data_IF_955841271195
#
_entry.id   IF_955841271195
#
_cell.length_a   1.000
_cell.length_b   1.000
_cell.length_c   1.000
_cell.angle_alpha   90.00
_cell.angle_beta   90.00
_cell.angle_gamma   90.00
#
_symmetry.space_group_name_H-M   'P 1'
#
loop_
_entity.id
_entity.type
_entity.pdbx_description
1 polymer ?
#
# COMPACT_ATOMS: atom_id res chain seq x y z
N UNK A 1 10.89 -3.68 11.86
CA UNK A 1 10.61 -4.92 10.66
C UNK A 1 9.77 -5.64 11.22
N UNK A 2 8.65 -6.19 10.34
CA UNK A 2 7.61 -6.58 10.88
C UNK A 2 7.71 -7.69 9.38
N UNK A 3 7.16 -9.09 10.26
CA UNK A 3 6.89 -10.03 9.49
C UNK A 3 5.13 -10.18 8.99
N UNK A 4 4.84 -11.05 8.13
CA UNK A 4 3.47 -11.31 7.55
C UNK A 4 2.34 -10.99 8.82
N UNK A 5 2.85 -12.02 9.65
CA UNK A 5 1.91 -11.74 10.98
C UNK A 5 1.63 -10.87 11.37
N UNK A 6 2.46 -10.06 11.91
CA UNK A 6 2.37 -8.67 12.40
C UNK A 6 1.73 -7.73 11.52
N UNK A 7 2.13 -8.04 9.98
CA UNK A 7 1.27 -6.95 8.98
C UNK A 7 -0.28 -7.27 9.39
N UNK A 8 -0.60 -8.34 9.80
CA UNK A 8 -1.79 -8.99 9.59
C UNK A 8 -2.33 -8.19 10.76
N UNK A 9 -1.83 -7.97 11.86
CA UNK A 9 -2.47 -7.64 12.87
C UNK A 9 -2.85 -5.94 12.74
N UNK A 10 -2.06 -5.43 12.06
CA UNK A 10 -2.42 -3.94 11.48
C UNK A 10 -3.48 -3.04 10.77
N UNK A 11 -3.33 -4.10 9.57
CA UNK A 11 -4.11 -3.98 8.20
C UNK A 11 -5.30 -4.66 7.88
N UNK A 12 -6.37 -4.38 7.60
CA UNK A 12 -7.49 -5.50 7.92
C UNK A 12 -7.43 -6.68 6.22
N UNK A 13 -6.42 -6.12 5.21
CA UNK A 13 -6.32 -6.90 3.84
C UNK A 13 -5.98 -8.62 4.69
N UNK A 14 -6.62 -9.15 3.10
CA UNK A 14 -5.95 -10.74 3.17
C UNK A 14 -6.02 -10.92 1.60
N UNK A 15 -5.39 -12.36 1.37
CA UNK A 15 -5.64 -12.88 0.04
C UNK A 15 -7.01 -12.51 -0.68
N UNK A 16 -7.00 -12.39 -1.55
CA UNK A 16 -6.32 -11.72 -2.62
C UNK A 16 -5.44 -10.82 -2.59
N UNK A 17 -5.69 -10.08 -1.78
CA UNK A 17 -5.53 -8.48 -1.64
C UNK A 17 -4.91 -7.35 -1.03
N UNK A 18 -4.03 -8.21 0.13
CA UNK A 18 -3.11 -7.78 0.63
C UNK A 18 -1.20 -7.81 0.30
N UNK A 19 -0.96 -6.66 -0.21
CA UNK A 19 0.29 -6.32 -1.29
C UNK A 19 0.95 -5.83 -0.64
N UNK A 20 0.99 -6.32 0.64
CA UNK A 20 2.61 -6.43 1.73
C UNK A 20 3.30 -7.33 2.12
N UNK A 21 4.18 -7.80 1.90
CA UNK A 21 4.77 -8.94 2.07
C UNK A 21 5.92 -8.75 3.71
N UNK A 22 6.56 -7.43 3.89
CA UNK A 22 7.20 -7.30 4.85
C UNK A 22 7.16 -5.19 5.07
N UNK A 23 7.30 -5.16 6.01
CA UNK A 23 7.15 -3.61 6.65
C UNK A 23 9.25 -3.76 6.94
N UNK A 24 9.78 -2.54 6.26
CA UNK A 24 11.32 -2.79 6.59
C UNK A 24 11.58 -1.67 7.13
N UNK A 25 10.65 -0.75 7.20
CA UNK A 25 10.86 0.58 8.34
C UNK A 25 9.54 1.48 8.39
N UNK A 26 9.39 1.81 10.01
CA UNK A 26 7.78 2.44 10.11
C UNK A 26 8.49 3.56 11.42
N UNK A 27 9.03 4.91 10.99
CA UNK A 27 8.56 5.91 11.74
C UNK A 27 7.20 6.60 11.87
N UNK A 28 6.63 6.42 13.14
CA UNK A 28 5.77 7.01 13.71
C UNK A 28 5.10 8.46 13.61
N UNK A 29 3.68 8.46 12.60
CA UNK A 29 3.31 9.39 12.10
C UNK A 29 4.37 10.14 11.03
N UNK A 30 5.55 9.66 10.36
CA UNK A 30 6.03 10.47 9.40
C UNK A 30 5.70 9.20 8.19
N UNK A 31 6.63 8.52 8.42
CA UNK A 31 7.34 7.30 7.01
C UNK A 31 6.64 6.02 7.29
N UNK A 32 7.11 4.98 6.37
CA UNK A 32 6.73 3.67 6.45
C UNK A 32 7.16 3.18 4.20
N UNK A 33 8.19 2.36 5.15
CA UNK A 33 8.92 1.52 4.02
C UNK A 33 8.17 0.22 3.89
N UNK A 34 7.98 -0.29 2.96
CA UNK A 34 7.59 -1.60 2.61
C UNK A 34 8.19 -2.63 1.44
N UNK A 35 8.11 -3.96 1.48
CA UNK A 35 8.36 -4.87 0.34
C UNK A 35 6.89 -5.59 -0.17
N UNK A 36 7.10 -5.67 -1.28
CA UNK A 36 5.95 -6.39 -2.23
C UNK A 36 6.56 -7.11 -3.15
N UNK A 37 6.76 -8.28 -2.85
CA UNK A 37 7.57 -9.21 -3.88
C UNK A 37 6.75 -9.96 -5.24
N UNK A 38 6.71 -9.58 -6.34
CA UNK A 38 6.22 -9.67 -7.72
C UNK A 38 6.22 -11.12 -8.17
N UNK A 39 5.36 -12.05 -8.05
CA UNK A 39 5.59 -13.01 -8.28
C UNK A 39 5.09 -13.55 -9.41
N UNK A 40 5.99 -14.99 -10.73
CA UNK A 40 4.50 -15.50 -11.25
C UNK A 40 3.34 -16.08 -10.85
N UNK A 41 2.83 -16.52 -9.84
CA UNK A 41 1.37 -16.75 -9.07
C UNK A 41 0.67 -15.72 -8.60
N UNK A 42 0.84 -14.23 -8.85
CA UNK A 42 0.46 -13.53 -8.68
C UNK A 42 -1.62 -13.22 -9.75
N UNK A 43 -2.68 -13.30 -8.25
CA UNK A 43 -3.97 -13.66 -9.14
C UNK A 43 -4.21 -12.86 -10.46
N UNK A 44 -3.98 -11.63 -10.82
CA UNK A 44 -4.16 -10.79 -11.48
C UNK A 44 -3.07 -10.84 -13.01
N UNK A 45 -1.97 -11.30 -13.18
CA UNK A 45 -1.49 -12.01 -14.16
C UNK A 45 -2.44 -12.52 -15.59
N UNK A 46 -3.38 -13.21 -14.86
CA UNK A 46 -4.13 -14.13 -15.40
C UNK A 46 -4.82 -13.15 -16.57
N UNK A 47 -4.97 -12.25 -16.42
CA UNK A 47 -5.81 -11.22 -17.05
C UNK A 47 -5.02 -10.39 -17.65
N UNK A 48 -3.81 -9.88 -16.77
CA UNK A 48 -3.36 -8.21 -17.13
C UNK A 48 -2.16 -8.42 -17.85
N UNK A 49 -1.32 -9.07 -18.80
CA UNK A 49 -2.14 -9.16 -19.75
C UNK A 49 -2.48 -10.69 -20.11
N UNK A 50 -2.99 -11.85 -20.92
CA UNK A 50 -2.04 -13.17 -21.38
C UNK A 50 -1.12 -12.94 -22.40
N UNK A 51 0.40 -13.91 -21.58
CA UNK A 51 1.58 -13.88 -22.48
C UNK A 51 2.56 -12.81 -22.36
N UNK A 52 1.66 -11.73 -21.64
CA UNK A 52 2.15 -10.14 -20.91
C UNK A 52 2.36 -9.47 -19.81
N UNK A 53 2.13 -10.51 -19.07
CA UNK A 53 2.41 -9.76 -17.56
C UNK A 53 3.00 -8.58 -16.80
N UNK A 54 1.97 -8.00 -16.31
CA UNK A 54 2.46 -6.59 -16.30
C UNK A 54 1.32 -5.89 -14.87
N UNK A 55 1.70 -5.95 -13.60
CA UNK A 55 1.23 -5.44 -12.45
C UNK A 55 0.48 -4.26 -12.58
N UNK A 56 -0.89 -4.70 -12.60
CA UNK A 56 -2.24 -3.27 -12.51
C UNK A 56 -1.35 -2.37 -11.60
N UNK A 57 -1.17 -0.99 -12.62
CA UNK A 57 -0.94 0.28 -12.12
C UNK A 57 -1.75 0.85 -10.67
N UNK A 58 -3.06 0.63 -10.64
CA UNK A 58 -3.81 0.55 -9.74
C UNK A 58 -3.36 0.08 -8.33
N UNK A 59 -3.09 -1.23 -8.76
CA UNK A 59 -2.55 -1.93 -7.53
C UNK A 59 -1.24 -1.93 -6.96
N UNK A 60 -0.65 -0.97 -7.81
CA UNK A 60 0.45 -0.46 -7.21
C UNK A 60 0.35 0.52 -6.20
N UNK A 61 -1.03 1.46 -6.47
CA UNK A 61 -1.36 2.52 -6.05
C UNK A 61 -2.11 2.05 -4.53
N UNK A 62 -2.61 0.74 -4.56
CA UNK A 62 -3.42 -0.05 -3.66
C UNK A 62 -2.04 -0.21 -2.52
N UNK A 63 -1.00 -0.71 -3.14
CA UNK A 63 0.05 -1.20 -2.11
C UNK A 63 0.81 0.17 -1.85
N UNK A 64 0.88 0.95 -2.18
CA UNK A 64 1.36 2.39 -1.37
C UNK A 64 0.69 2.51 -0.10
N UNK A 65 -0.90 2.43 -0.37
CA UNK A 65 -2.18 3.33 0.03
C UNK A 65 -2.15 1.64 1.67
N UNK A 66 -1.97 0.82 1.31
CA UNK A 66 -1.64 -0.51 2.53
C UNK A 66 -0.27 0.09 3.25
N UNK A 67 0.32 0.67 2.78
CA UNK A 67 2.00 0.95 3.57
C UNK A 67 1.65 2.32 4.30
N UNK A 68 0.71 3.09 3.56
CA UNK A 68 0.26 4.55 4.64
C UNK A 68 -0.23 3.73 5.35
N UNK A 69 -1.25 3.00 5.73
CA UNK A 69 -2.01 2.72 6.84
C UNK A 69 -1.23 2.07 8.07
N UNK A 70 0.19 2.06 7.93
CA UNK A 70 0.99 1.92 9.09
C UNK A 70 1.50 2.84 9.73
N UNK A 71 1.63 4.03 8.85
CA UNK A 71 1.57 5.24 9.79
C UNK A 71 0.58 5.77 10.75
N UNK A 72 -1.01 5.73 9.85
CA UNK A 72 -2.30 6.12 10.08
C UNK A 72 -2.62 4.86 11.34
N UNK A 73 -2.16 3.49 11.51
CA UNK A 73 -2.20 3.27 12.35
C UNK A 73 -1.29 3.24 13.72
N UNK A 74 -0.30 4.17 13.54
CA UNK A 74 0.41 4.69 14.50
C UNK A 74 0.02 6.10 15.23
N UNK A 75 -1.23 6.53 14.94
CA UNK A 75 -1.59 7.76 15.11
C UNK A 75 -3.12 7.54 15.90
N UNK A 76 -3.86 6.68 14.99
CA UNK A 76 -5.24 6.57 15.40
C UNK A 76 -5.41 6.42 16.62
N UNK A 77 -6.61 6.64 17.43
CA UNK A 77 -7.16 5.94 18.94
C UNK A 77 -8.08 4.71 18.43
N UNK A 78 -7.54 3.55 18.85
CA UNK A 78 -8.17 2.05 19.07
C UNK A 78 -7.88 2.01 17.47
N UNK A 79 -6.84 1.84 16.84
CA UNK A 79 -6.72 1.61 15.27
C UNK A 79 -6.93 0.49 15.04
N UNK A 80 -7.22 -0.94 15.77
CA UNK A 80 -7.57 -2.00 15.19
C UNK A 80 -9.06 -2.36 15.15
N UNK A 81 -9.79 -1.50 15.39
CA UNK A 81 -11.15 -0.84 15.17
C UNK A 81 -11.37 -0.37 13.64
N UNK A 82 -10.62 -0.10 13.55
CA UNK A 82 -10.63 1.37 12.12
C UNK A 82 -9.97 0.78 10.85
N UNK A 83 -10.24 1.56 10.07
CA UNK A 83 -9.94 1.09 8.54
C UNK A 83 -9.81 2.16 7.31
N UNK A 84 -9.18 2.22 6.95
CA UNK A 84 -8.95 3.42 5.82
C UNK A 84 -9.50 2.92 4.05
N UNK A 85 -10.21 4.21 4.08
CA UNK A 85 -10.79 3.79 2.60
C UNK A 85 -10.57 5.10 2.12
N UNK A 86 -10.19 4.88 0.31
CA UNK A 86 -9.77 5.88 -0.74
C UNK A 86 -10.77 6.75 -0.57
N UNK A 87 -10.34 8.00 -0.99
CA UNK A 87 -11.51 8.99 -1.60
C UNK A 87 -10.95 9.89 -2.53
N UNK A 88 -9.72 9.68 -3.02
CA UNK A 88 -9.11 10.15 -4.06
C UNK A 88 -7.35 9.98 -4.57
N UNK A 89 -7.07 10.07 -5.14
CA UNK A 89 -5.73 10.34 -5.81
C UNK A 89 -5.16 11.48 -6.81
N UNK A 90 -4.00 11.65 -7.01
CA UNK A 90 -3.37 12.78 -7.79
C UNK A 90 -2.19 12.89 -8.22
N UNK A 91 -1.30 13.38 -8.89
CA UNK A 91 -0.51 13.10 -9.47
C UNK A 91 0.09 11.60 -9.84
N UNK A 92 -0.79 10.72 -10.18
CA UNK A 92 -0.30 9.98 -10.42
C UNK A 92 0.38 9.54 -11.16
N UNK A 93 1.46 8.90 -11.34
CA UNK A 93 2.66 8.65 -12.55
C UNK A 93 2.94 7.12 -12.50
N UNK A 94 2.77 6.22 -13.68
CA UNK A 94 3.47 5.11 -13.92
C UNK A 94 4.84 5.18 -14.56
N UNK A 95 5.74 5.22 -14.93
CA UNK A 95 7.12 4.89 -15.25
C UNK A 95 7.53 3.99 -15.67
N UNK A 96 7.49 2.75 -15.92
CA UNK A 96 8.13 1.48 -16.24
C UNK A 96 7.61 0.54 -15.56
N UNK A 97 6.68 -1.00 -16.32
CA UNK A 97 5.90 -1.91 -15.96
C UNK A 97 6.63 -2.56 -14.97
N UNK A 98 6.16 -3.20 -14.40
CA UNK A 98 6.51 -4.19 -13.26
C UNK A 98 5.69 -5.49 -13.54
N UNK A 99 6.98 -6.61 -13.39
CA UNK A 99 6.36 -7.59 -14.35
C UNK A 99 7.13 -8.36 -13.06
N UNK A 100 6.45 -9.98 -13.55
CA UNK A 100 7.09 -11.22 -12.44
C UNK A 100 8.65 -10.98 -12.33
N UNK A 101 9.00 -11.55 -10.92
CA UNK A 101 10.43 -11.62 -10.29
C UNK A 101 11.12 -9.81 -9.80
N UNK A 102 9.94 -9.17 -10.17
CA UNK A 102 10.17 -7.93 -9.32
C UNK A 102 10.34 -7.34 -8.49
N UNK A 103 10.64 -7.03 -7.37
CA UNK A 103 10.50 -6.75 -5.86
C UNK A 103 10.20 -5.30 -5.98
N UNK A 104 9.20 -4.75 -5.05
CA UNK A 104 8.47 -3.31 -5.33
C UNK A 104 9.28 -3.13 -3.70
N UNK A 105 10.08 -1.78 -4.05
CA UNK A 105 9.85 -1.36 -2.32
C UNK A 105 8.91 0.25 -2.23
N UNK A 106 8.20 0.15 -1.38
CA UNK A 106 7.20 1.27 -1.56
C UNK A 106 7.31 2.13 0.03
N UNK A 107 7.27 3.48 -0.39
CA UNK A 107 7.69 4.56 0.42
C UNK A 107 6.31 5.04 0.42
N UNK A 108 5.91 5.58 1.44
CA UNK A 108 4.50 5.99 2.21
C UNK A 108 4.92 7.11 2.72
N UNK A 109 4.79 8.62 2.67
CA UNK A 109 4.76 9.61 3.46
C UNK A 109 4.04 10.56 4.17
N UNK A 110 3.44 10.71 5.52
CA UNK A 110 2.19 11.48 6.01
C UNK A 110 2.60 12.72 5.47
N UNK A 111 1.40 13.35 4.88
CA UNK A 111 1.40 15.48 4.93
C UNK A 111 0.73 15.67 5.36
N UNK A 112 -0.62 14.65 5.78
CA UNK A 112 -1.79 16.00 6.21
C UNK A 112 -2.69 15.26 7.29
N UNK A 113 -3.52 15.38 7.87
CA UNK A 113 -4.42 15.11 8.82
C UNK A 113 -5.46 16.19 8.78
N UNK A 114 -6.47 16.35 8.31
CA UNK A 114 -7.53 17.20 8.49
C UNK A 114 -8.95 16.84 8.49
N UNK A 115 -9.59 16.97 9.54
CA UNK A 115 -10.85 16.60 9.76
C UNK A 115 -11.45 15.11 9.16
N UNK A 116 -10.18 14.03 9.66
CA UNK A 116 -10.29 13.32 9.12
C UNK A 116 -10.09 12.86 7.52
N UNK A 117 -9.63 13.93 6.79
CA UNK A 117 -8.94 13.36 5.34
C UNK A 117 -7.05 13.54 5.60
N UNK A 118 -6.85 11.89 5.35
CA UNK A 118 -5.47 11.76 5.32
C UNK A 118 -4.77 12.26 4.25
N UNK A 119 -4.01 12.45 4.15
CA UNK A 119 -3.21 12.77 2.57
C UNK A 119 -1.91 12.11 2.69
N UNK A 120 -1.52 11.72 1.91
CA UNK A 120 0.11 10.81 1.67
C UNK A 120 0.46 11.08 0.56
N UNK A 121 1.73 10.83 0.65
CA UNK A 121 2.13 10.85 -0.91
C UNK A 121 3.26 9.52 -0.67
N UNK A 122 3.52 8.95 -2.09
CA UNK A 122 3.99 7.45 -2.22
C UNK A 122 5.03 7.51 -3.33
N UNK A 123 5.82 6.57 -3.11
CA UNK A 123 7.06 6.06 -4.20
C UNK A 123 6.75 4.52 -4.31
N UNK A 124 7.18 3.92 -5.43
CA UNK A 124 7.33 2.98 -5.18
C UNK A 124 8.50 2.48 -6.53
N UNK A 125 9.44 1.94 -6.30
CA UNK A 125 10.59 1.52 -6.88
C UNK A 125 11.00 -0.21 -7.12
N UNK A 126 11.75 0.01 -7.97
CA UNK A 126 12.41 -1.64 -7.99
C UNK A 126 13.89 -1.36 -9.17
N UNK A 127 14.79 -2.17 -8.07
CA UNK A 127 16.29 -1.78 -8.02
C UNK A 127 16.59 -0.35 -8.19
N UNK A 128 15.90 0.44 -7.22
CA UNK A 128 16.20 1.78 -6.88
C UNK A 128 15.32 2.52 -7.92
N UNK A 129 15.01 2.16 -9.46
CA UNK A 129 14.47 2.87 -10.41
C UNK A 129 13.35 3.40 -9.73
N UNK A 130 12.43 4.63 -9.89
CA UNK A 130 11.34 4.88 -9.43
C UNK A 130 9.70 4.25 -10.69
N UNK A 131 8.97 3.29 -9.87
CA UNK A 131 8.01 2.92 -11.29
C UNK A 131 6.91 3.37 -10.97
N UNK A 132 6.18 3.72 -10.05
CA UNK A 132 4.89 4.68 -9.78
C UNK A 132 5.40 5.77 -8.96
N UNK A 133 4.19 6.48 -8.75
CA UNK A 133 4.23 7.77 -7.44
C UNK A 133 3.06 7.95 -7.57
N UNK A 134 2.10 8.47 -6.38
CA UNK A 134 0.95 9.33 -6.26
C UNK A 134 0.91 9.60 -4.67
N UNK A 135 0.15 11.07 -4.76
CA UNK A 135 -0.54 11.38 -3.72
C UNK A 135 -1.94 11.37 -3.43
N UNK A 136 -1.93 10.60 -2.49
CA UNK A 136 -3.74 9.96 -2.47
C UNK A 136 -3.67 10.32 -1.29
N UNK A 137 -5.37 10.76 -0.69
CA UNK A 137 -6.15 10.63 0.12
C UNK A 137 -7.24 9.91 0.45
N UNK A 138 -6.70 9.50 1.96
CA UNK A 138 -7.91 8.50 2.80
C UNK A 138 -8.73 9.47 3.57
N UNK A 139 -10.19 8.13 4.03
CA UNK A 139 -10.65 8.74 5.29
C UNK A 139 -10.77 7.44 6.66
N UNK A 140 -10.64 7.91 7.14
CA UNK A 140 -10.63 7.01 8.27
C UNK A 140 -12.19 6.61 9.09
N UNK A 141 -12.70 5.41 8.73
CA UNK A 141 -14.12 4.72 9.18
C UNK A 141 -13.78 3.53 9.88
N UNK A 142 -14.65 3.23 11.47
CA UNK A 142 -14.96 2.13 11.87
C UNK A 142 -15.05 0.89 11.29
N UNK A 143 -14.56 -0.25 11.75
CA UNK A 143 -14.76 -1.53 11.23
C UNK A 143 -16.14 -2.13 11.35
N UNK A 144 -17.14 -2.33 10.15
CA UNK A 144 -17.86 -2.83 10.72
C UNK A 144 -18.01 -4.38 11.55
N UNK A 145 -19.09 -4.30 12.10
CA UNK A 145 -19.28 -4.95 13.02
C UNK A 145 -18.98 -6.76 12.37
N UNK A 146 -18.70 -7.94 12.94
CA UNK A 146 -18.18 -9.05 12.47
C UNK A 146 -20.02 -9.57 12.53
N UNK A 147 -19.85 -10.18 11.55
CA UNK A 147 -21.14 -11.09 11.65
C UNK A 147 -20.61 -12.15 11.54
#
# INVERSE_FOLDING_TARGET
MMNIEEIKKRIPHRYPFLMIDRILELEAGKKCRALKNVTGNEFFFQGHFPGNPIMPGVLIVEALAQTAGFISYTMEENPENKVQLFVGFEKVRFKKPVVPGDQLILEAEFVSNKRNLWVYRGNATVNGSLVAQAEFRLVTVEKPPSS
#
